data_IF_138884568454
#
_entry.id   IF_138884568454
#
_cell.length_a   1.000
_cell.length_b   1.000
_cell.length_c   1.000
_cell.angle_alpha   90.00
_cell.angle_beta   90.00
_cell.angle_gamma   90.00
#
_symmetry.space_group_name_H-M   'P 1'
#
loop_
_entity.id
_entity.type
_entity.pdbx_description
1 polymer ?
#
# COMPACT_ATOMS: atom_id res chain seq x y z
N UNK A 1 20.64 -0.99 26.63
CA UNK A 1 20.15 0.69 26.55
C UNK A 1 19.32 0.48 25.39
N UNK A 2 18.56 1.13 25.67
CA UNK A 2 17.31 1.94 25.00
C UNK A 2 17.56 3.07 24.47
N UNK A 3 18.06 3.37 23.43
CA UNK A 3 18.11 4.28 23.21
C UNK A 3 17.73 4.77 21.45
N UNK A 4 17.17 6.31 21.25
CA UNK A 4 16.97 5.87 20.13
C UNK A 4 18.16 6.28 18.77
N UNK A 5 18.82 6.50 19.33
CA UNK A 5 20.18 6.10 18.30
C UNK A 5 20.32 4.42 17.58
N UNK A 6 19.55 3.84 18.05
CA UNK A 6 19.32 2.02 17.62
C UNK A 6 18.95 2.11 16.04
N UNK A 7 17.79 3.60 15.90
CA UNK A 7 17.62 3.58 14.87
C UNK A 7 17.39 4.34 13.83
N UNK A 8 18.93 4.79 13.93
CA UNK A 8 19.22 5.75 12.56
C UNK A 8 18.91 5.07 11.34
N UNK A 9 18.55 6.15 10.59
CA UNK A 9 18.94 5.21 8.91
C UNK A 9 20.04 5.65 8.39
N UNK A 10 19.61 4.33 7.56
CA UNK A 10 21.18 4.60 6.51
C UNK A 10 20.26 5.43 5.27
N UNK A 11 20.58 6.83 5.20
CA UNK A 11 20.36 7.60 4.25
C UNK A 11 21.59 7.90 3.36
N UNK A 12 22.96 7.44 3.33
CA UNK A 12 24.19 7.36 2.43
C UNK A 12 24.03 8.78 1.93
N UNK A 13 23.75 10.22 3.28
CA UNK A 13 24.58 11.58 3.17
C UNK A 13 25.54 11.92 2.14
N UNK A 14 26.73 11.40 2.20
CA UNK A 14 27.73 11.45 1.66
C UNK A 14 28.27 10.84 0.43
N UNK A 15 27.62 9.61 0.36
CA UNK A 15 27.98 8.89 -0.81
C UNK A 15 26.33 7.33 -1.05
N UNK A 16 25.65 7.92 -2.17
CA UNK A 16 24.31 7.07 -1.89
C UNK A 16 25.05 5.60 -2.96
N UNK A 17 25.51 4.56 -2.43
CA UNK A 17 25.57 2.80 -3.23
C UNK A 17 25.25 3.01 -4.94
N UNK A 18 26.07 2.60 -5.13
CA UNK A 18 25.34 2.72 -6.66
C UNK A 18 24.46 2.01 -7.34
N UNK A 19 24.28 0.74 -6.29
CA UNK A 19 23.11 -0.33 -7.07
C UNK A 19 21.65 0.28 -5.98
N UNK A 20 21.75 1.14 -4.94
CA UNK A 20 20.35 2.11 -4.57
C UNK A 20 20.66 2.93 -5.40
N UNK A 21 21.42 3.53 -5.66
CA UNK A 21 21.40 4.94 -7.14
C UNK A 21 20.41 4.51 -8.28
N UNK A 22 20.87 3.23 -8.77
CA UNK A 22 20.52 2.76 -10.07
C UNK A 22 18.65 2.09 -9.53
N UNK A 23 18.78 1.58 -8.99
CA UNK A 23 17.08 1.38 -8.24
C UNK A 23 16.76 2.21 -8.53
N UNK A 24 16.48 3.24 -7.57
CA UNK A 24 16.04 4.06 -7.71
C UNK A 24 15.74 5.21 -9.00
N UNK A 25 16.41 5.00 -9.47
CA UNK A 25 16.52 5.73 -11.25
C UNK A 25 15.03 4.41 -11.88
N UNK A 26 15.47 3.74 -11.96
CA UNK A 26 14.63 2.71 -12.71
C UNK A 26 13.43 2.69 -11.72
N UNK A 27 13.26 2.64 -10.46
CA UNK A 27 11.94 2.89 -10.06
C UNK A 27 11.35 3.90 -10.57
N UNK A 28 11.98 5.58 -10.47
CA UNK A 28 11.33 6.52 -10.67
C UNK A 28 10.78 6.66 -12.36
N UNK A 29 11.70 6.19 -13.22
CA UNK A 29 11.03 5.58 -14.46
C UNK A 29 10.03 4.97 -14.87
N UNK A 30 10.40 3.79 -13.97
CA UNK A 30 8.97 2.87 -14.09
C UNK A 30 7.69 3.59 -13.85
N UNK A 31 7.74 3.96 -12.32
CA UNK A 31 6.54 4.69 -11.96
C UNK A 31 6.28 5.80 -12.71
N UNK A 32 7.12 6.53 -13.19
CA UNK A 32 6.11 7.54 -14.24
C UNK A 32 6.07 7.64 -15.47
N UNK A 33 6.40 5.88 -15.89
CA UNK A 33 5.30 5.23 -17.08
C UNK A 33 4.26 4.97 -16.84
N UNK A 34 4.09 4.42 -15.63
CA UNK A 34 2.81 3.68 -15.10
C UNK A 34 1.78 4.38 -15.46
N UNK A 35 0.88 3.34 -16.18
CA UNK A 35 -0.74 4.48 -17.03
C UNK A 35 -0.62 5.42 -17.59
N UNK A 36 0.65 5.58 -18.33
CA UNK A 36 0.49 6.61 -19.35
C UNK A 36 -0.81 5.58 -20.78
N UNK A 37 -1.04 6.90 -20.90
CA UNK A 37 -1.98 6.09 -22.33
C UNK A 37 -3.38 5.96 -21.38
N UNK A 38 -3.43 5.70 -20.36
CA UNK A 38 -5.48 5.24 -20.07
C UNK A 38 -5.62 6.66 -19.62
N UNK A 39 -6.88 6.38 -19.41
CA UNK A 39 -8.23 7.76 -19.62
C UNK A 39 -7.82 8.35 -17.86
N UNK A 40 -7.80 8.72 -17.55
CA UNK A 40 -7.89 9.72 -16.00
C UNK A 40 -9.01 8.62 -15.41
N UNK A 41 -10.28 8.58 -16.07
CA UNK A 41 -11.59 7.78 -15.27
C UNK A 41 -10.85 6.13 -15.39
N UNK A 42 -10.54 5.99 -16.34
CA UNK A 42 -9.96 4.25 -16.46
C UNK A 42 -8.95 4.33 -15.57
N UNK A 43 -8.09 5.07 -15.22
CA UNK A 43 -6.83 5.16 -14.67
C UNK A 43 -7.29 5.06 -12.86
N UNK A 44 -8.69 5.82 -12.29
CA UNK A 44 -9.31 5.72 -11.02
C UNK A 44 -9.68 4.51 -11.07
N UNK A 45 -10.21 3.73 -11.91
CA UNK A 45 -11.30 2.85 -11.27
C UNK A 45 -10.21 1.33 -11.39
N UNK A 46 -9.40 1.56 -11.78
CA UNK A 46 -8.18 0.58 -11.80
C UNK A 46 -7.45 0.43 -10.32
N UNK A 47 -7.27 1.77 -9.91
CA UNK A 47 -6.60 2.17 -8.83
C UNK A 47 -7.31 1.92 -7.78
N UNK A 48 -8.66 1.82 -8.05
CA UNK A 48 -9.50 1.36 -6.61
C UNK A 48 -9.47 -0.02 -6.92
N UNK A 49 -9.39 -0.84 -7.54
CA UNK A 49 -9.18 -2.53 -7.76
C UNK A 49 -7.65 -2.44 -6.96
N UNK A 50 -6.66 -1.80 -7.23
CA UNK A 50 -5.32 -1.72 -6.74
C UNK A 50 -5.90 -1.50 -5.52
N UNK A 51 -5.90 -0.46 -4.45
CA UNK A 51 -6.46 -0.73 -3.38
C UNK A 51 -7.22 -2.03 -2.51
N UNK A 52 -8.04 -2.40 -2.99
CA UNK A 52 -8.62 -3.82 -2.93
C UNK A 52 -7.62 -4.70 -2.43
N UNK A 53 -6.72 -4.60 -3.58
CA UNK A 53 -5.51 -5.92 -3.82
C UNK A 53 -4.59 -5.56 -2.90
N UNK A 54 -4.16 -4.08 -2.82
CA UNK A 54 -3.13 -3.92 -1.59
C UNK A 54 -3.97 -4.34 -0.01
N UNK A 55 -5.13 -4.14 0.20
CA UNK A 55 -5.30 -4.53 1.14
C UNK A 55 -5.52 -5.81 1.57
N UNK A 56 -5.70 -6.62 0.68
CA UNK A 56 -5.42 -7.92 0.76
C UNK A 56 -4.66 -8.68 0.93
N UNK A 57 -3.50 -8.00 0.27
CA UNK A 57 -1.86 -8.67 0.49
C UNK A 57 -1.59 -7.73 1.71
N UNK A 58 -2.46 -7.19 1.87
CA UNK A 58 -1.44 -6.39 3.90
C UNK A 58 -2.27 -7.64 4.85
N UNK A 59 -3.28 -7.62 4.60
CA UNK A 59 -4.13 -8.83 5.59
C UNK A 59 -3.46 -10.17 5.40
N UNK A 60 -3.44 -10.50 4.46
CA UNK A 60 -2.31 -11.86 4.32
C UNK A 60 -1.27 -11.94 4.78
N UNK A 61 -0.34 -10.89 5.24
CA UNK A 61 0.83 -10.19 5.83
C UNK A 61 0.98 -10.77 7.59
N UNK A 62 -0.59 -10.18 7.49
CA UNK A 62 -0.71 -10.74 9.08
C UNK A 62 -1.27 -11.73 9.52
N UNK A 63 -1.38 -12.55 8.55
CA UNK A 63 -2.53 -14.16 8.49
C UNK A 63 -3.43 -14.02 8.46
N UNK A 64 -4.50 -12.93 7.62
CA UNK A 64 -5.67 -12.93 7.54
C UNK A 64 -6.33 -13.40 6.22
N UNK A 65 -6.65 -13.66 5.83
CA UNK A 65 -7.11 -14.11 4.04
C UNK A 65 -8.57 -13.37 4.13
N UNK A 66 -8.72 -12.02 4.49
CA UNK A 66 -9.85 -11.64 3.63
C UNK A 66 -10.03 -12.14 2.12
N UNK A 67 -10.46 -12.66 1.44
CA UNK A 67 -11.29 -12.32 0.06
C UNK A 67 -11.00 -11.38 -0.70
N UNK A 68 -10.74 -10.75 -1.90
CA UNK A 68 -11.07 -9.68 -2.67
C UNK A 68 -12.21 -9.24 -2.39
N UNK A 69 -13.48 -10.26 -2.69
CA UNK A 69 -14.59 -10.17 -2.84
C UNK A 69 -15.62 -9.69 -1.78
N UNK A 70 -15.09 -10.29 -0.67
CA UNK A 70 -15.73 -9.97 0.63
C UNK A 70 -15.24 -8.25 0.87
N UNK A 71 -14.08 -8.05 0.79
CA UNK A 71 -13.75 -6.68 0.70
C UNK A 71 -14.54 -5.59 -0.48
N UNK A 72 -15.19 -6.21 -1.17
CA UNK A 72 -15.66 -4.96 -1.89
C UNK A 72 -17.43 -5.66 -1.81
N UNK A 73 -17.62 -6.44 -1.60
CA UNK A 73 -19.04 -6.49 -0.03
C UNK A 73 -19.42 -5.36 0.82
N UNK A 74 -18.32 -5.73 1.70
CA UNK A 74 -18.07 -5.19 2.71
C UNK A 74 -17.99 -3.15 2.45
N UNK A 75 -17.28 -2.94 1.25
CA UNK A 75 -17.54 -1.58 0.44
C UNK A 75 -18.60 -1.39 -0.27
N UNK A 76 -19.31 -1.92 -0.66
CA UNK A 76 -20.65 -2.00 -0.93
C UNK A 76 -21.58 -1.64 -0.24
N UNK A 77 -21.33 -2.08 1.33
CA UNK A 77 -22.64 -2.25 2.61
C UNK A 77 -23.13 -3.60 2.57
N UNK A 78 -22.53 -4.48 1.82
CA UNK A 78 -23.87 -5.56 1.78
C UNK A 78 -23.61 -6.37 2.90
N UNK A 79 -24.79 -7.21 3.66
CA UNK A 79 -24.64 -8.00 4.48
C UNK A 79 -23.69 -9.05 4.21
N UNK A 80 -22.86 -9.08 5.53
CA UNK A 80 -21.82 -9.96 5.98
C UNK A 80 -21.90 -10.79 6.93
N UNK A 81 -21.44 -12.39 6.55
CA UNK A 81 -21.35 -13.33 7.51
C UNK A 81 -20.84 -13.08 8.75
N UNK A 82 -21.78 -13.21 9.61
CA UNK A 82 -20.71 -12.86 11.47
C UNK A 82 -19.91 -13.60 11.27
N UNK A 83 -19.00 -14.76 10.89
CA UNK A 83 -17.73 -15.08 11.17
C UNK A 83 -16.66 -14.11 10.51
N UNK A 84 -17.12 -14.03 9.23
CA UNK A 84 -16.19 -12.81 8.30
C UNK A 84 -16.01 -11.73 8.58
N UNK A 85 -17.37 -11.09 9.44
CA UNK A 85 -17.36 -9.59 9.25
C UNK A 85 -16.32 -8.74 9.85
N UNK A 86 -15.44 -9.27 11.23
CA UNK A 86 -14.49 -8.72 11.73
C UNK A 86 -13.48 -8.26 10.37
N UNK A 87 -13.14 -9.28 9.55
CA UNK A 87 -11.80 -9.04 9.23
C UNK A 87 -12.49 -8.44 7.71
N UNK A 88 -13.71 -8.18 7.25
CA UNK A 88 -13.94 -7.57 6.44
C UNK A 88 -14.33 -5.84 6.49
N UNK A 89 -14.65 -6.05 7.74
CA UNK A 89 -14.63 -4.59 8.52
C UNK A 89 -13.32 -4.14 8.87
N UNK A 90 -12.02 -4.84 9.00
CA UNK A 90 -10.55 -4.25 8.72
C UNK A 90 -9.86 -3.85 7.37
N UNK A 91 -11.22 -4.92 6.73
CA UNK A 91 -10.36 -4.66 5.24
C UNK A 91 -11.10 -3.04 4.57
N UNK A 92 -12.25 -3.47 4.78
CA UNK A 92 -12.89 -2.12 4.77
C UNK A 92 -12.21 -0.41 5.34
N UNK A 93 -11.59 -0.79 6.20
CA UNK A 93 -10.86 0.64 6.90
C UNK A 93 -9.86 0.57 5.97
N UNK A 94 -9.27 -0.22 5.88
CA UNK A 94 -7.59 -0.14 5.28
C UNK A 94 -7.76 0.60 3.77
N UNK A 95 -9.26 0.46 2.96
CA UNK A 95 -9.51 1.24 1.40
C UNK A 95 -9.80 2.09 2.07
N UNK A 96 -10.63 2.78 2.87
CA UNK A 96 -11.26 4.40 3.25
C UNK A 96 -9.81 5.12 3.74
N UNK A 97 -8.80 4.18 4.67
CA UNK A 97 -7.61 5.10 5.17
C UNK A 97 -6.65 4.90 3.69
N UNK A 98 -6.61 4.60 3.15
CA UNK A 98 -5.67 4.49 1.58
C UNK A 98 -6.66 5.60 0.79
N UNK A 99 -7.74 5.66 0.51
CA UNK A 99 -8.41 6.81 -0.23
C UNK A 99 -8.68 7.90 0.25
N UNK A 100 -8.32 8.29 1.76
CA UNK A 100 -7.78 9.64 2.21
C UNK A 100 -6.45 9.94 2.11
N UNK A 101 -5.79 9.00 2.09
CA UNK A 101 -3.88 9.62 2.16
C UNK A 101 -3.96 9.92 0.57
N UNK A 102 -4.19 9.36 -0.64
CA UNK A 102 -4.36 9.44 -1.90
C UNK A 102 -5.14 10.70 -2.14
N UNK A 103 -6.31 11.26 -1.39
CA UNK A 103 -7.18 12.43 -1.83
C UNK A 103 -6.59 13.03 -1.36
N UNK A 104 -5.55 13.34 0.34
CA UNK A 104 -4.81 14.26 0.47
C UNK A 104 -3.76 14.65 -0.16
N UNK A 105 -3.02 13.84 -0.77
CA UNK A 105 -1.73 14.11 -1.80
C UNK A 105 -2.46 14.65 -2.75
N UNK A 106 -3.32 14.05 -3.65
CA UNK A 106 -3.81 15.17 -4.84
C UNK A 106 -4.58 16.33 -4.48
N UNK A 107 -4.82 16.66 -3.56
CA UNK A 107 -4.75 18.16 -3.22
C UNK A 107 -4.17 19.05 -2.13
N UNK A 108 -3.02 18.66 -2.04
CA UNK A 108 -1.64 18.70 -1.28
C UNK A 108 -2.08 19.35 -0.31
N UNK A 109 -2.62 18.50 0.72
CA UNK A 109 -2.86 18.53 2.10
C UNK A 109 -2.18 17.36 3.20
N UNK A 110 -1.79 16.25 2.61
CA UNK A 110 -1.30 15.35 2.65
C UNK A 110 -0.14 15.78 4.00
N UNK A 111 -0.05 15.15 5.07
CA UNK A 111 0.92 15.85 6.26
C UNK A 111 2.18 14.93 6.30
N UNK A 112 3.32 15.34 6.54
CA UNK A 112 4.33 14.84 6.68
C UNK A 112 4.38 13.13 7.01
N UNK A 113 4.69 12.07 5.81
CA UNK A 113 4.03 10.78 6.24
C UNK A 113 5.17 10.32 7.90
N UNK A 114 6.13 10.73 7.94
CA UNK A 114 6.54 10.01 9.13
C UNK A 114 6.49 11.03 10.30
N UNK A 115 5.61 11.59 10.52
CA UNK A 115 5.12 12.36 11.47
C UNK A 115 4.32 11.51 12.58
N UNK A 116 4.51 12.51 13.88
CA UNK A 116 3.44 11.83 14.82
C UNK A 116 2.26 11.96 14.44
N UNK A 117 2.38 13.40 14.25
CA UNK A 117 0.05 13.24 13.29
C UNK A 117 -0.26 12.79 12.19
N UNK A 118 0.32 12.50 11.48
CA UNK A 118 0.26 11.46 10.54
C UNK A 118 0.07 10.06 10.68
N UNK A 119 1.09 9.82 11.24
CA UNK A 119 0.82 7.86 11.80
C UNK A 119 0.16 7.70 13.16
N UNK A 120 -0.31 8.75 13.69
CA UNK A 120 -1.24 8.48 14.68
C UNK A 120 -2.88 8.81 14.08
N UNK A 121 -3.09 9.84 13.17
CA UNK A 121 -4.06 9.58 12.23
C UNK A 121 -3.98 8.68 11.41
N UNK A 122 -3.43 7.61 10.85
CA UNK A 122 -3.67 6.72 10.37
C UNK A 122 -4.08 5.51 11.03
N UNK A 123 -3.49 5.46 11.94
CA UNK A 123 -4.09 4.36 13.07
C UNK A 123 -5.97 4.51 13.55
N UNK A 124 -5.75 5.98 13.95
CA UNK A 124 -7.38 6.97 14.36
C UNK A 124 -8.12 6.47 13.43
N UNK A 125 -8.06 6.44 12.29
CA UNK A 125 -8.78 6.48 11.24
C UNK A 125 -9.29 5.13 10.80
N UNK A 126 -8.21 4.16 11.22
CA UNK A 126 -8.11 2.82 11.11
C UNK A 126 -9.23 2.40 12.03
N UNK A 127 -9.13 2.81 13.16
CA UNK A 127 -9.91 1.94 14.21
C UNK A 127 -11.18 2.60 14.36
N UNK A 128 -11.05 4.16 14.09
CA UNK A 128 -13.06 4.65 13.73
C UNK A 128 -13.63 4.01 13.04
N UNK A 129 -13.21 3.40 12.11
CA UNK A 129 -14.04 2.73 11.10
C UNK A 129 -14.46 1.02 11.74
N UNK A 130 -13.77 1.07 12.72
CA UNK A 130 -14.00 -0.54 13.11
C UNK A 130 -15.18 -0.31 14.69
N UNK A 131 -16.23 -1.27 14.62
CA UNK A 131 -16.96 -1.14 15.87
C UNK A 131 -16.05 -1.66 17.44
N UNK A 132 -16.96 -0.95 18.10
CA UNK A 132 -15.62 -1.51 19.65
C UNK A 132 -15.75 -2.67 20.14
N UNK A 133 -16.71 -3.85 19.63
CA UNK A 133 -16.20 -5.11 19.93
C UNK A 133 -15.15 -5.69 18.85
N UNK A 134 -14.52 -4.99 17.82
CA UNK A 134 -13.45 -5.52 16.88
C UNK A 134 -12.10 -4.52 17.67
N UNK A 135 -11.90 -3.77 18.50
CA UNK A 135 -11.05 -2.67 19.25
C UNK A 135 -10.70 -3.51 20.11
N UNK A 136 -10.32 -4.75 20.56
CA UNK A 136 -9.49 -5.84 21.34
C UNK A 136 -8.69 -6.21 21.43
N UNK A 137 -7.50 -6.27 21.82
CA UNK A 137 -6.16 -7.05 22.13
C UNK A 137 -6.70 -8.52 22.85
N UNK A 138 -6.36 -9.86 22.51
CA UNK A 138 -6.31 -10.40 23.34
C UNK A 138 -5.33 -11.12 23.51
N UNK A 139 -4.96 -11.23 25.00
CA UNK A 139 -3.24 -11.69 25.51
C UNK A 139 -3.46 -13.43 25.78
N UNK A 140 -2.34 -13.80 25.60
CA UNK A 140 -2.43 -15.07 25.77
C UNK A 140 -2.98 -15.52 27.22
N UNK A 141 -2.53 -14.60 28.56
CA UNK A 141 -3.50 -14.88 29.48
C UNK A 141 -4.99 -14.89 29.95
N UNK A 142 -5.58 -14.63 28.44
CA UNK A 142 -7.19 -14.52 28.50
C UNK A 142 -7.26 -13.20 28.43
N UNK A 143 -6.61 -12.70 29.26
CA UNK A 143 -7.09 -11.35 29.59
C UNK A 143 -7.70 -9.89 27.92
N UNK A 144 -7.96 -9.09 27.76
CA UNK A 144 -8.55 -8.54 27.18
C UNK A 144 -8.22 -6.79 27.23
N UNK A 145 -7.82 -6.34 26.19
CA UNK A 145 -7.02 -5.03 26.20
C UNK A 145 -7.70 -3.97 25.38
N UNK A 146 -8.56 -3.25 25.18
CA UNK A 146 -9.19 -2.39 24.23
C UNK A 146 -8.10 -1.33 23.49
N UNK A 147 -8.64 -1.22 22.10
CA UNK A 147 -7.56 -0.66 21.28
C UNK A 147 -7.82 0.89 21.88
N UNK A 148 -7.18 1.64 21.96
CA UNK A 148 -7.34 3.16 21.53
C UNK A 148 -7.13 4.04 20.51
N UNK A 149 -7.85 3.89 19.59
CA UNK A 149 -7.80 4.68 18.15
C UNK A 149 -6.70 5.90 18.43
N UNK A 150 -6.03 5.70 17.45
CA UNK A 150 -4.53 6.54 17.73
C UNK A 150 -4.02 7.28 18.85
N UNK A 151 -3.70 5.95 20.02
CA UNK A 151 -3.06 6.02 21.11
C UNK A 151 -1.99 4.90 20.79
N UNK A 152 -0.56 5.94 20.63
CA UNK A 152 0.59 5.24 21.30
C UNK A 152 0.82 4.53 22.22
N UNK A 153 1.59 3.40 22.08
CA UNK A 153 2.23 2.63 23.57
C UNK A 153 2.75 3.13 24.75
N UNK A 154 2.42 3.58 26.44
CA UNK A 154 2.92 4.84 27.17
C UNK A 154 3.48 3.87 28.28
N UNK A 155 4.07 4.47 29.27
CA UNK A 155 4.60 3.65 30.30
C UNK A 155 3.99 2.96 31.10
N UNK A 156 2.25 2.69 31.11
CA UNK A 156 1.49 1.60 31.94
C UNK A 156 1.32 0.70 31.04
N UNK A 157 1.81 0.87 29.98
CA UNK A 157 1.04 -0.15 29.06
C UNK A 157 1.96 -1.03 28.81
N UNK A 158 1.04 -2.79 28.87
CA UNK A 158 2.21 -4.03 28.30
C UNK A 158 2.89 -3.85 27.70
N UNK A 159 4.18 -4.63 27.65
CA UNK A 159 5.67 -4.55 26.44
C UNK A 159 4.97 -5.60 25.86
N UNK A 160 5.20 -5.47 24.51
CA UNK A 160 5.22 -6.45 23.32
C UNK A 160 6.18 -7.33 22.52
N UNK A 161 6.07 -8.24 22.14
CA UNK A 161 6.72 -8.91 21.77
C UNK A 161 6.23 -8.73 19.84
N UNK A 162 7.13 -8.96 19.01
CA UNK A 162 6.87 -9.35 17.93
C UNK A 162 7.66 -10.73 17.18
N UNK A 163 6.90 -11.77 17.15
CA UNK A 163 7.80 -13.49 17.29
C UNK A 163 9.19 -12.79 18.05
N UNK A 164 10.44 -12.85 17.06
CA UNK A 164 11.70 -12.92 18.00
C UNK A 164 12.26 -11.27 18.85
N UNK A 165 11.62 -10.29 17.47
CA UNK A 165 11.81 -9.13 18.27
C UNK A 165 10.90 -8.47 19.15
N UNK A 166 12.04 -7.39 19.86
CA UNK A 166 11.57 -7.24 21.09
C UNK A 166 11.47 -5.23 20.95
N UNK A 167 10.30 -5.01 20.56
CA UNK A 167 10.15 -3.90 20.24
C UNK A 167 10.67 -3.00 21.95
N UNK A 168 11.16 -0.88 21.69
CA UNK A 168 11.63 -0.56 22.29
C UNK A 168 10.27 -0.40 23.66
N UNK A 169 10.78 -0.72 25.02
CA UNK A 169 9.70 -0.76 25.91
C UNK A 169 8.86 0.48 25.92
N UNK A 170 7.54 0.31 26.50
CA UNK A 170 6.84 1.37 26.01
C UNK A 170 6.89 2.93 26.13
N UNK A 171 7.21 2.78 27.56
CA UNK A 171 7.91 4.25 28.46
C UNK A 171 9.12 4.57 27.39
N UNK A 172 9.64 4.24 26.32
CA UNK A 172 10.79 4.52 25.55
C UNK A 172 10.01 5.40 23.78
N UNK A 173 8.72 4.36 23.69
CA UNK A 173 8.02 4.85 22.79
C UNK A 173 8.07 6.06 22.01
N UNK A 174 7.90 7.08 22.84
CA UNK A 174 7.53 8.69 22.89
C UNK A 174 8.79 9.20 21.98
N UNK A 175 10.01 8.75 22.95
CA UNK A 175 11.58 9.10 22.35
C UNK A 175 11.96 8.84 20.91
N UNK A 176 11.42 7.46 20.64
CA UNK A 176 11.64 6.94 19.58
C UNK A 176 11.15 7.63 18.41
N UNK A 177 9.61 8.06 18.49
CA UNK A 177 8.90 8.67 17.71
C UNK A 177 9.22 10.04 17.34
N UNK A 178 9.87 10.59 18.51
CA UNK A 178 10.09 12.00 18.10
C UNK A 178 11.57 12.04 17.06
N UNK A 179 12.62 10.91 17.71
CA UNK A 179 13.73 10.54 17.22
C UNK A 179 13.33 10.48 15.23
N UNK A 180 12.05 9.54 15.21
CA UNK A 180 12.30 9.15 14.28
C UNK A 180 11.66 10.23 13.13
N UNK A 181 10.21 11.23 13.62
CA UNK A 181 9.80 12.09 12.82
C UNK A 181 10.71 13.01 12.83
N UNK A 182 11.91 13.50 13.51
CA UNK A 182 13.17 14.34 13.08
C UNK A 182 14.10 13.81 11.85
N UNK A 183 14.72 12.25 11.85
CA UNK A 183 15.46 11.99 11.04
C UNK A 183 14.80 11.24 9.63
N UNK A 184 13.76 11.30 9.41
CA UNK A 184 13.10 10.77 8.60
C UNK A 184 12.70 11.79 7.64
N UNK A 185 12.52 12.74 7.94
CA UNK A 185 12.16 14.28 7.09
C UNK A 185 12.23 14.23 5.15
N UNK A 186 11.84 13.19 5.08
CA UNK A 186 12.30 13.21 3.22
C UNK A 186 12.36 14.21 2.40
N UNK A 187 11.34 15.48 2.77
CA UNK A 187 11.16 16.09 1.89
C UNK A 187 12.70 17.35 1.37
N UNK A 188 13.47 17.24 2.39
CA UNK A 188 15.26 17.95 2.00
C UNK A 188 15.95 17.37 1.40
N UNK A 189 15.65 16.09 1.19
CA UNK A 189 16.43 14.61 0.22
C UNK A 189 16.30 14.72 -1.10
N UNK A 190 17.92 14.59 -1.86
CA UNK A 190 17.57 14.55 -3.15
C UNK A 190 15.90 13.10 -3.64
N UNK A 191 15.72 13.24 -5.21
CA UNK A 191 14.85 12.35 -5.57
C UNK A 191 15.12 10.95 -5.00
N UNK A 192 16.45 10.38 -5.27
CA UNK A 192 17.07 9.17 -5.08
C UNK A 192 16.75 8.76 -3.62
N UNK A 193 17.26 10.07 -2.58
CA UNK A 193 17.19 9.52 -1.17
C UNK A 193 15.97 9.77 -0.46
N UNK A 194 14.76 9.93 -1.37
CA UNK A 194 13.91 10.21 -0.70
C UNK A 194 13.16 8.42 -1.16
N UNK A 195 13.86 8.07 -2.60
CA UNK A 195 12.92 6.79 -2.44
C UNK A 195 13.54 5.30 -1.56
N UNK A 196 14.76 5.76 -1.24
CA UNK A 196 15.87 4.81 -0.67
C UNK A 196 15.28 5.05 1.06
N UNK A 197 14.97 6.10 1.27
CA UNK A 197 14.05 6.30 2.77
C UNK A 197 12.98 5.71 3.04
N UNK A 198 12.51 5.32 2.34
CA UNK A 198 11.17 4.33 2.36
C UNK A 198 11.47 2.98 2.98
N UNK A 199 12.10 2.72 2.47
CA UNK A 199 12.76 0.95 2.78
C UNK A 199 13.28 1.36 4.34
N UNK A 200 13.98 2.48 4.69
CA UNK A 200 14.47 2.13 5.97
C UNK A 200 13.62 2.82 6.72
N UNK A 201 12.47 3.75 6.53
CA UNK A 201 11.38 4.36 7.64
C UNK A 201 10.31 2.84 7.78
N UNK A 202 10.02 2.25 6.62
CA UNK A 202 9.54 1.20 6.68
C UNK A 202 9.72 -0.24 7.99
N UNK A 203 11.11 -0.36 7.63
CA UNK A 203 11.69 -0.72 9.02
C UNK A 203 12.07 -0.33 9.98
N UNK A 204 12.19 0.74 10.27
CA UNK A 204 12.65 1.75 11.79
C UNK A 204 11.08 1.72 12.13
N UNK A 205 10.20 2.01 11.43
CA UNK A 205 8.32 2.10 12.33
C UNK A 205 8.33 0.82 13.06
N UNK A 206 8.81 -0.38 11.94
CA UNK A 206 8.11 -1.51 12.61
C UNK A 206 8.92 -1.99 13.74
N UNK A 207 10.04 -1.84 13.69
CA UNK A 207 11.37 -2.03 14.97
C UNK A 207 10.85 -1.27 16.02
N UNK A 208 9.90 0.12 16.04
CA UNK A 208 9.53 0.81 17.17
C UNK A 208 8.53 0.70 18.21
N UNK A 209 7.47 0.11 16.67
CA UNK A 209 6.19 -0.75 16.89
C UNK A 209 5.43 -0.02 17.96
N UNK A 210 4.85 1.22 17.67
CA UNK A 210 4.63 2.42 18.66
C UNK A 210 3.31 1.82 19.04
N UNK A 211 2.56 1.30 18.72
CA UNK A 211 0.97 1.45 18.82
C UNK A 211 0.96 -0.43 19.33
N UNK A 212 -0.07 -0.35 19.89
CA UNK A 212 -0.47 -2.35 20.94
C UNK A 212 -0.70 -2.96 19.91
N UNK A 213 -1.81 -2.57 19.11
CA UNK A 213 -1.79 -3.25 17.35
C UNK A 213 -1.84 -2.37 16.10
N UNK A 214 -1.52 -2.82 15.10
CA UNK A 214 -1.88 -2.29 13.59
C UNK A 214 -0.68 -2.10 13.26
N UNK A 215 0.40 -1.80 13.96
CA UNK A 215 2.10 -1.44 13.59
C UNK A 215 1.86 -1.78 11.86
N UNK A 216 2.29 -2.96 11.74
CA UNK A 216 2.10 -3.08 10.74
C UNK A 216 1.39 -2.76 9.24
N UNK A 217 -0.20 -2.77 9.47
CA UNK A 217 -0.73 -1.98 8.48
C UNK A 217 -0.50 -0.48 8.38
N UNK A 218 -0.28 0.15 9.66
CA UNK A 218 0.21 2.08 10.00
C UNK A 218 1.37 1.49 8.88
N UNK A 219 2.69 1.39 9.02
CA UNK A 219 3.68 1.15 8.48
C UNK A 219 3.99 0.87 6.26
N UNK A 220 2.82 0.15 6.53
CA UNK A 220 2.65 0.09 5.21
C UNK A 220 1.94 1.35 4.44
N UNK A 221 0.67 1.87 5.05
CA UNK A 221 -0.06 2.90 4.75
C UNK A 221 1.43 4.01 4.58
N UNK A 222 2.12 4.14 5.70
CA UNK A 222 2.96 5.10 6.04
C UNK A 222 3.82 5.11 4.64
N UNK A 223 4.43 3.63 4.21
CA UNK A 223 5.21 3.72 3.21
C UNK A 223 4.42 3.99 1.43
N UNK A 224 3.47 3.72 1.65
CA UNK A 224 2.18 4.66 0.02
C UNK A 224 2.62 5.97 0.20
N UNK A 225 2.22 6.26 1.79
CA UNK A 225 1.68 7.99 1.21
C UNK A 225 3.83 8.41 1.20
N UNK A 226 4.70 7.65 1.52
CA UNK A 226 6.13 8.28 1.71
C UNK A 226 6.08 8.23 -0.66
N UNK A 227 5.80 6.64 -0.46
CA UNK A 227 5.87 6.55 -2.21
C UNK A 227 5.02 8.25 -3.01
N UNK A 228 3.96 8.55 -2.74
CA UNK A 228 3.15 9.21 -3.13
C UNK A 228 4.36 10.44 -3.00
N UNK A 229 4.83 11.31 -1.81
CA UNK A 229 5.49 12.13 -1.37
C UNK A 229 7.03 12.21 -2.38
N UNK A 230 7.30 11.14 -2.66
CA UNK A 230 8.56 10.66 -3.11
C UNK A 230 8.54 11.45 -5.08
N UNK A 231 7.11 10.92 -5.13
CA UNK A 231 7.01 10.80 -6.73
C UNK A 231 6.69 9.92 -7.39
N UNK A 232 6.45 8.45 -6.82
CA UNK A 232 6.86 7.33 -7.22
C UNK A 232 5.34 6.51 -7.07
N UNK A 233 4.39 7.55 -6.92
CA UNK A 233 3.12 6.84 -6.44
C UNK A 233 2.25 6.12 -8.26
N UNK A 234 2.65 6.52 -9.31
CA UNK A 234 2.08 5.90 -10.11
C UNK A 234 0.74 5.97 -10.64
N UNK A 235 -0.01 6.69 -10.49
CA UNK A 235 -1.18 7.14 -10.09
C UNK A 235 -2.20 5.99 -9.37
N UNK A 236 -1.51 5.71 -8.13
CA UNK A 236 -2.70 4.49 -7.65
C UNK A 236 -2.56 3.76 -7.97
N UNK A 237 -1.91 2.73 -9.15
CA UNK A 237 -2.42 1.34 -9.93
C UNK A 237 -1.00 0.57 -9.69
N UNK A 238 -0.43 1.02 -8.20
CA UNK A 238 0.93 -0.22 -7.50
C UNK A 238 0.61 -0.06 -6.30
N UNK A 239 0.81 -1.16 -5.35
CA UNK A 239 1.38 -1.61 -4.06
C UNK A 239 2.68 -2.28 -3.49
N UNK A 240 2.81 -1.97 -2.69
CA UNK A 240 4.12 -2.67 -2.45
C UNK A 240 4.00 -4.14 -1.49
N UNK A 241 2.30 -4.07 -0.90
CA UNK A 241 1.94 -5.25 0.22
C UNK A 241 1.98 -6.43 -0.59
N UNK A 242 1.44 -6.31 -2.11
CA UNK A 242 1.67 -7.59 -2.76
C UNK A 242 2.84 -7.84 -2.85
N UNK A 243 3.99 -7.68 -3.15
CA UNK A 243 5.20 -7.61 -2.92
C UNK A 243 5.97 -8.23 -1.77
N UNK A 244 5.46 -7.46 -0.74
CA UNK A 244 5.99 -7.75 0.91
C UNK A 244 5.25 -9.59 1.41
N UNK A 245 4.45 -9.43 1.09
CA UNK A 245 3.46 -11.42 0.75
C UNK A 245 4.03 -12.02 0.23
N UNK A 246 4.53 -11.71 -0.84
CA UNK A 246 5.09 -12.66 -2.00
C UNK A 246 6.83 -12.83 -1.67
N UNK A 247 7.15 -11.89 -1.36
CA UNK A 247 9.06 -11.11 -1.31
C UNK A 247 9.13 -11.65 -3.03
N UNK A 248 10.32 -11.95 -3.30
CA UNK A 248 11.09 -12.29 -4.63
C UNK A 248 11.24 -13.87 -4.33
N UNK A 249 11.85 -14.43 -4.02
CA UNK A 249 12.20 -15.73 -3.53
C UNK A 249 11.09 -16.82 -3.16
N UNK A 250 10.22 -16.21 -1.97
CA UNK A 250 9.30 -16.95 -1.33
C UNK A 250 8.46 -15.97 -0.38
N UNK A 251 7.88 -16.22 0.00
CA UNK A 251 6.77 -15.85 1.70
C UNK A 251 7.44 -15.61 2.82
N UNK A 252 7.95 -16.04 3.01
CA UNK A 252 9.30 -15.82 4.17
C UNK A 252 10.03 -15.01 4.04
N UNK A 253 10.29 -14.28 2.86
CA UNK A 253 11.53 -13.58 2.77
C UNK A 253 11.42 -12.30 3.40
N UNK A 254 10.22 -11.43 3.68
CA UNK A 254 9.85 -10.49 3.96
C UNK A 254 10.32 -10.27 5.71
N UNK A 255 9.66 -11.42 6.18
CA UNK A 255 9.94 -11.55 7.94
C UNK A 255 11.49 -11.90 8.14
N UNK A 256 12.20 -12.47 7.47
CA UNK A 256 13.77 -13.14 7.39
C UNK A 256 14.30 -11.43 7.30
N UNK A 257 13.86 -10.43 6.37
CA UNK A 257 14.52 -9.45 5.78
C UNK A 257 14.35 -8.31 6.92
N UNK A 258 13.38 -8.52 7.88
CA UNK A 258 13.02 -7.67 8.95
C UNK A 258 13.62 -8.19 9.73
N UNK A 259 14.09 -9.59 10.34
CA UNK A 259 14.72 -9.85 11.32
C UNK A 259 15.84 -9.83 11.28
N UNK A 260 16.99 -9.81 9.69
CA UNK A 260 18.03 -9.14 9.49
C UNK A 260 18.39 -7.60 10.03
N UNK A 261 17.45 -6.63 9.38
CA UNK A 261 17.57 -5.34 9.42
C UNK A 261 17.63 -5.22 10.92
N UNK A 262 16.93 -5.87 12.29
CA UNK A 262 17.39 -6.03 13.71
C UNK A 262 18.70 -6.30 14.25
N UNK A 263 19.56 -6.48 13.54
CA UNK A 263 20.85 -7.27 13.82
C UNK A 263 21.74 -6.52 14.48
N UNK A 264 22.17 -6.72 15.43
CA UNK A 264 23.37 -5.57 16.11
C UNK A 264 24.18 -4.72 15.68
N UNK A 265 24.96 -3.83 15.73
CA UNK A 265 26.21 -3.20 14.95
C UNK A 265 27.37 -4.03 15.16
N UNK A 266 28.11 -4.18 14.39
CA UNK A 266 28.92 -5.19 14.12
C UNK A 266 30.69 -4.76 14.32
N UNK A 267 30.71 -3.50 14.72
CA UNK A 267 31.93 -2.61 15.58
C UNK A 267 31.53 -1.31 14.81
N UNK A 268 32.92 -0.79 14.33
CA UNK A 268 32.63 0.79 13.90
C UNK A 268 32.63 0.98 12.89
N UNK A 269 32.53 0.47 12.23
CA UNK A 269 32.56 0.43 10.35
C UNK A 269 31.05 0.20 9.99
N UNK A 270 30.45 0.32 11.15
CA UNK A 270 29.11 -0.61 10.73
C UNK A 270 27.64 0.64 11.30
N UNK A 271 27.94 1.81 10.72
CA UNK A 271 26.98 3.03 11.06
C UNK A 271 27.45 3.36 12.63
N UNK A 272 26.38 4.63 12.54
CA UNK A 272 26.31 5.18 14.03
C UNK A 272 25.44 4.85 15.08
N UNK A 273 24.83 4.05 14.17
CA UNK A 273 23.46 3.83 15.29
C UNK A 273 23.94 2.21 16.21
N UNK A 274 22.88 1.67 16.66
CA UNK A 274 23.63 0.30 18.08
C UNK A 274 22.64 -0.65 16.83
N UNK A 275 21.90 -0.47 15.30
CA UNK A 275 21.68 -1.72 14.74
C UNK A 275 22.74 -1.22 13.39
N UNK A 276 22.71 -2.44 13.01
CA UNK A 276 23.62 -2.62 12.06
C UNK A 276 23.05 -2.06 10.56
N UNK A 277 24.44 -0.80 10.39
CA UNK A 277 23.88 -0.22 8.93
C UNK A 277 24.10 -0.84 7.50
N UNK A 278 25.23 -2.15 7.46
CA UNK A 278 25.35 -3.20 6.70
C UNK A 278 24.09 -3.94 6.75
N UNK A 279 23.22 -4.18 7.57
CA UNK A 279 22.24 -4.90 7.22
C UNK A 279 20.45 -4.01 7.11
N UNK A 280 20.72 -3.41 7.39
CA UNK A 280 19.76 -1.94 6.74
C UNK A 280 19.71 -1.88 5.51
N UNK A 281 20.93 -1.94 4.79
CA UNK A 281 21.56 -1.67 4.07
C UNK A 281 20.71 -2.64 2.49
N UNK A 282 20.60 -3.95 3.17
CA UNK A 282 20.73 -5.23 2.74
C UNK A 282 19.21 -4.92 2.40
N UNK A 283 18.35 -4.92 3.58
CA UNK A 283 17.01 -4.55 3.73
C UNK A 283 16.61 -3.75 2.63
N UNK A 284 17.23 -2.51 2.60
CA UNK A 284 16.97 -1.68 1.85
C UNK A 284 16.84 -1.81 0.39
N UNK A 285 17.95 -2.31 -0.20
CA UNK A 285 18.03 -2.82 -1.26
C UNK A 285 17.22 -3.98 -1.86
N UNK A 286 16.66 -5.22 -0.92
CA UNK A 286 15.77 -5.75 -1.38
C UNK A 286 14.24 -5.21 -1.00
N UNK A 287 14.07 -4.09 -0.30
CA UNK A 287 12.96 -3.59 -0.26
C UNK A 287 12.25 -3.04 -1.71
N UNK A 288 13.57 -2.30 -1.66
CA UNK A 288 13.62 -1.41 -3.32
C UNK A 288 13.80 -2.16 -4.75
N UNK A 289 14.04 -3.58 -4.46
CA UNK A 289 13.95 -4.45 -5.43
C UNK A 289 12.28 -4.73 -5.82
N UNK A 290 11.92 -5.55 -4.53
CA UNK A 290 10.43 -5.18 -4.29
C UNK A 290 9.42 -4.77 -4.96
N UNK A 291 9.58 -3.44 -4.61
CA UNK A 291 9.52 -1.72 -5.38
C UNK A 291 9.36 -1.77 -7.10
N UNK A 292 10.71 -1.97 -7.25
CA UNK A 292 10.64 -2.04 -8.54
C UNK A 292 9.82 -3.02 -9.57
N UNK A 293 9.51 -4.55 -8.69
CA UNK A 293 9.25 -5.70 -9.29
C UNK A 293 7.49 -5.71 -9.31
N UNK A 294 7.09 -4.94 -8.53
CA UNK A 294 5.61 -4.63 -8.45
C UNK A 294 5.43 -3.19 -9.20
N UNK A 295 6.06 -2.54 -9.39
CA UNK A 295 5.60 -1.05 -10.45
C UNK A 295 6.02 -1.62 -11.88
N UNK A 296 6.93 -2.33 -12.21
CA UNK A 296 6.78 -3.11 -13.24
C UNK A 296 5.77 -4.05 -13.69
N UNK A 297 5.30 -5.12 -12.37
CA UNK A 297 3.86 -5.87 -12.80
C UNK A 297 2.95 -5.59 -13.11
N UNK A 298 2.79 -4.09 -12.44
CA UNK A 298 1.78 -2.99 -13.08
C UNK A 298 1.31 -2.87 -14.20
N UNK A 299 2.76 -2.22 -14.78
CA UNK A 299 2.82 -1.64 -15.69
C UNK A 299 2.85 -2.70 -16.85
N UNK A 300 2.70 -3.77 -16.81
CA UNK A 300 2.01 -4.52 -17.91
C UNK A 300 1.39 -5.12 -17.53
N UNK A 301 0.39 -5.06 -16.50
CA UNK A 301 -1.24 -5.13 -16.16
C UNK A 301 -1.89 -4.73 -16.88
N UNK A 302 -1.39 -2.99 -16.74
CA UNK A 302 -2.10 -1.75 -17.41
C UNK A 302 -1.59 -1.28 -18.22
N UNK A 303 -0.76 -1.70 -19.00
CA UNK A 303 -0.76 -1.49 -20.67
C UNK A 303 -1.74 -1.13 -21.42
N UNK A 304 -1.82 0.12 -22.05
CA UNK A 304 -3.67 0.10 -22.44
C UNK A 304 -3.63 -1.28 -23.50
N UNK A 305 -2.37 -1.42 -24.76
CA UNK A 305 -2.75 -2.51 -25.57
C UNK A 305 -3.55 -3.34 -24.86
N UNK A 306 -2.36 -4.46 -23.78
CA UNK A 306 -2.91 -5.29 -23.44
C UNK A 306 -4.12 -5.67 -22.53
N UNK A 307 -4.63 -4.00 -21.86
CA UNK A 307 -5.94 -4.13 -21.44
C UNK A 307 -7.17 -4.15 -22.52
N UNK A 308 -7.16 -3.61 -23.38
CA UNK A 308 -8.06 -3.77 -24.40
C UNK A 308 -7.91 -4.69 -24.76
N UNK A 309 -6.86 -5.50 -25.39
CA UNK A 309 -6.99 -6.91 -25.75
C UNK A 309 -7.57 -8.15 -25.32
N UNK A 310 -7.29 -7.60 -23.77
CA UNK A 310 -8.33 -8.88 -22.77
C UNK A 310 -9.54 -8.32 -22.63
N UNK A 311 -10.28 -6.92 -22.75
CA UNK A 311 -11.11 -6.72 -22.44
C UNK A 311 -12.31 -7.12 -24.05
N UNK A 312 -11.51 -7.29 -25.13
CA UNK A 312 -12.13 -7.41 -26.61
C UNK A 312 -12.47 -8.71 -26.10
N UNK A 313 -11.20 -9.55 -25.09
CA UNK A 313 -12.02 -11.16 -25.45
C UNK A 313 -12.64 -11.37 -24.55
N UNK A 314 -12.91 -10.81 -23.15
CA UNK A 314 -13.58 -10.98 -22.22
C UNK A 314 -14.97 -11.18 -22.26
N UNK A 315 -15.23 -10.02 -23.30
CA UNK A 315 -16.81 -9.66 -23.87
C UNK A 315 -17.42 -10.23 -24.88
N UNK A 316 -16.09 -11.10 -25.82
CA UNK A 316 -16.23 -11.25 -27.05
C UNK A 316 -16.62 -12.83 -26.71
N UNK A 317 -16.06 -13.72 -25.39
CA UNK A 317 -16.29 -14.84 -24.68
C UNK A 317 -17.40 -14.68 -23.70
N UNK A 318 -18.24 -13.62 -23.27
CA UNK A 318 -19.61 -13.69 -22.30
C UNK A 318 -21.01 -12.81 -23.12
N UNK A 319 -20.78 -11.77 -24.59
CA UNK A 319 -21.81 -11.38 -24.56
C UNK A 319 -21.60 -11.91 -25.98
N UNK A 320 -23.06 -12.21 -26.26
CA UNK A 320 -23.38 -12.91 -27.68
C UNK A 320 -24.04 -11.52 -28.79
N UNK A 321 -23.01 -10.60 -29.15
CA UNK A 321 -22.87 -9.53 -29.87
C UNK A 321 -21.58 -8.93 -30.32
N UNK A 322 -21.32 -9.75 -31.54
CA UNK A 322 -19.41 -9.24 -32.03
C UNK A 322 -19.52 -7.62 -32.31
N UNK A 323 -20.05 -6.90 -31.94
CA UNK A 323 -19.68 -5.38 -32.18
C UNK A 323 -19.43 -5.29 -30.25
N UNK A 324 -19.98 -5.95 -29.22
CA UNK A 324 -19.76 -5.27 -27.89
C UNK A 324 -18.05 -4.99 -27.75
N UNK A 325 -17.76 -5.94 -28.25
CA UNK A 325 -15.50 -5.53 -28.12
C UNK A 325 -15.31 -3.89 -28.23
N UNK A 326 -15.72 -3.87 -29.63
CA UNK A 326 -15.86 -2.32 -30.13
C UNK A 326 -15.81 -1.29 -29.40
N UNK A 327 -17.20 -1.68 -28.40
CA UNK A 327 -17.76 -0.75 -27.83
C UNK A 327 -16.81 -0.46 -26.33
N UNK A 328 -16.60 -1.72 -25.94
CA UNK A 328 -16.11 -1.57 -24.63
C UNK A 328 -14.01 -0.90 -24.93
N UNK A 329 -13.86 -1.37 -25.92
CA UNK A 329 -12.65 -0.80 -26.58
C UNK A 329 -12.87 0.89 -26.62
N UNK A 330 -13.95 1.55 -27.00
CA UNK A 330 -13.78 2.87 -27.04
C UNK A 330 -14.19 3.42 -25.64
N UNK A 331 -14.93 2.79 -25.09
CA UNK A 331 -15.36 3.13 -23.53
C UNK A 331 -13.61 3.30 -22.92
N UNK A 332 -12.84 2.10 -22.62
CA UNK A 332 -11.84 1.61 -22.37
C UNK A 332 -10.40 3.41 -22.50
N UNK A 333 -10.94 3.49 -24.00
CA UNK A 333 -9.65 4.54 -24.57
C UNK A 333 -10.02 6.23 -24.26
N UNK A 334 -11.63 6.34 -23.68
CA UNK A 334 -12.39 7.20 -23.67
C UNK A 334 -13.22 7.54 -22.53
N UNK A 335 -12.77 6.80 -21.14
CA UNK A 335 -13.12 6.66 -20.01
C UNK A 335 -14.65 6.67 -19.77
N UNK A 336 -15.34 7.45 -20.22
CA UNK A 336 -17.09 7.18 -21.08
C UNK A 336 -16.77 7.56 -22.27
N UNK A 337 -18.76 6.94 -22.36
CA UNK A 337 -19.09 7.59 -23.87
C UNK A 337 -20.91 7.83 -24.26
N UNK A 338 -20.91 8.81 -24.51
CA UNK A 338 -22.27 9.34 -24.65
C UNK A 338 -22.86 8.00 -25.66
N UNK A 339 -24.04 7.95 -25.07
CA UNK A 339 -25.08 7.05 -25.06
C UNK A 339 -25.28 7.43 -26.81
N UNK A 340 -25.11 8.50 -27.22
CA UNK A 340 -25.38 9.14 -28.99
C UNK A 340 -24.47 8.43 -29.40
N UNK A 341 -23.46 8.86 -28.88
CA UNK A 341 -22.22 8.02 -29.74
C UNK A 341 -21.86 6.85 -30.14
N UNK A 342 -22.48 5.82 -29.34
CA UNK A 342 -22.41 4.26 -28.98
C UNK A 342 -22.40 3.64 -31.09
N UNK A 343 -23.42 4.92 -31.69
CA UNK A 343 -24.07 4.69 -33.23
C UNK A 343 -22.86 4.49 -34.08
N UNK A 344 -22.17 5.84 -33.50
CA UNK A 344 -20.98 6.25 -34.45
C UNK A 344 -19.76 5.40 -34.51
N UNK A 345 -19.05 4.68 -32.95
CA UNK A 345 -18.07 4.00 -32.63
C UNK A 345 -18.65 2.72 -33.44
N UNK A 346 -19.74 2.14 -33.59
CA UNK A 346 -20.30 0.85 -33.87
C UNK A 346 -20.68 1.12 -35.54
N UNK A 347 -20.57 1.98 -36.34
CA UNK A 347 -20.93 2.34 -37.41
C UNK A 347 -22.34 1.80 -37.68
N UNK A 348 -23.21 1.85 -37.05
CA UNK A 348 -24.74 1.19 -37.39
C UNK A 348 -25.93 1.94 -36.73
N UNK A 349 -27.25 1.27 -36.37
CA UNK A 349 -28.44 2.08 -36.41
C UNK A 349 -28.33 2.49 -34.83
N UNK A 350 -28.89 3.62 -34.18
CA UNK A 350 -28.82 4.05 -33.05
C UNK A 350 -29.96 2.66 -32.02
N UNK A 351 -31.10 1.98 -32.61
CA UNK A 351 -31.61 0.87 -32.17
C UNK A 351 -30.22 -0.25 -31.86
N UNK A 352 -29.72 -0.61 -32.58
CA UNK A 352 -28.51 -1.59 -32.20
C UNK A 352 -27.40 -1.41 -31.78
N UNK A 353 -27.11 0.06 -31.60
CA UNK A 353 -26.11 0.16 -30.86
C UNK A 353 -26.68 0.46 -29.26
N UNK A 354 -27.91 0.92 -29.27
CA UNK A 354 -29.04 0.72 -27.76
C UNK A 354 -28.82 -0.58 -27.40
N UNK A 355 -28.81 -1.60 -28.14
CA UNK A 355 -29.45 -2.82 -27.91
C UNK A 355 -28.16 -3.71 -27.20
N UNK A 356 -26.40 -3.24 -27.45
CA UNK A 356 -25.28 -3.39 -27.34
C UNK A 356 -24.99 -3.05 -26.35
N UNK A 357 -24.88 -1.91 -25.71
CA UNK A 357 -24.90 -1.34 -24.68
C UNK A 357 -25.87 -1.73 -23.72
N UNK A 358 -26.93 -2.21 -23.81
CA UNK A 358 -28.18 -2.81 -22.74
C UNK A 358 -27.33 -4.07 -22.53
N UNK A 359 -26.99 -4.71 -23.04
CA UNK A 359 -25.96 -6.04 -22.53
C UNK A 359 -24.90 -5.39 -22.45
N UNK A 360 -24.23 -5.06 -22.20
CA UNK A 360 -22.53 -4.59 -21.53
C UNK A 360 -23.48 -3.98 -20.30
N UNK A 361 -23.80 -3.51 -19.81
CA UNK A 361 -24.58 -2.81 -18.82
C UNK A 361 -25.47 -3.68 -17.82
N UNK A 362 -26.13 -4.65 -18.17
CA UNK A 362 -26.91 -5.69 -17.92
C UNK A 362 -26.33 -7.24 -17.20
N UNK A 363 -24.47 -7.03 -17.88
CA UNK A 363 -23.52 -7.76 -18.17
C UNK A 363 -22.39 -7.23 -16.73
N UNK A 364 -22.48 -6.44 -16.07
CA UNK A 364 -21.90 -5.69 -15.70
C UNK A 364 -20.57 -4.95 -16.27
N UNK A 365 -20.69 -4.57 -17.40
CA UNK A 365 -19.19 -4.02 -17.79
C UNK A 365 -19.29 -3.00 -17.98
N UNK A 366 -20.82 -1.67 -18.20
CA UNK A 366 -20.98 -0.82 -18.07
C UNK A 366 -21.93 -0.22 -16.71
N UNK A 367 -21.51 0.87 -16.45
CA UNK A 367 -22.40 1.64 -15.84
C UNK A 367 -23.42 2.44 -16.30
#
# INVERSE_FOLDING_TARGET
LETPARIEPCFFEEHIPTELADLSVDIQREATGLGQGLHPDSAAELADLVRVMNCYYSNLIEGHNTRPRDIERALAGAELEEETRPLALEARAHVIVQRAIDEMHRIGTLPRPTSVEFLTWVHKSFYDEMPDEFRVIEHPDGTQEPIIPGRMRQDDDREVAVGRHLPPSSSRVAAFIDHFDKRFQIAARSSSGRIIAIASAHHRLNYIHPFPDGNGRVSRLMSHAMALTAGIGGQGLWSVSRGLARGLTDRGEYKRMMDLADSPRRGDRDGRGNLSEAALKTFSEWFLKVTLDQITFSARLFDLGGLDQRYRRLVADTIDDKRAPELISAVLRHGALERGDAQIVLKTSERTARNTLSKLTAAGYLT
#
